data_IF_062171564046
#
_entry.id   IF_062171564046
#
_cell.length_a   1.000
_cell.length_b   1.000
_cell.length_c   1.000
_cell.angle_alpha   90.00
_cell.angle_beta   90.00
_cell.angle_gamma   90.00
#
_symmetry.space_group_name_H-M   'P 1'
#
loop_
_entity.id
_entity.type
_entity.pdbx_description
1 polymer ?
#
# COMPACT_ATOMS: atom_id res chain seq x y z
N UNK A 1 0.93 -18.60 9.19
CA UNK A 1 2.33 -17.20 9.57
C UNK A 1 1.87 -16.61 10.72
N UNK A 2 2.92 -16.43 11.42
CA UNK A 2 3.16 -15.86 12.27
C UNK A 2 3.79 -14.26 12.20
N UNK A 3 3.75 -13.53 13.27
CA UNK A 3 4.31 -12.54 12.76
C UNK A 3 5.95 -12.56 13.19
N UNK A 4 6.72 -13.41 13.85
CA UNK A 4 8.09 -13.70 14.24
C UNK A 4 8.28 -14.45 12.03
N UNK A 5 7.37 -15.17 11.77
CA UNK A 5 7.74 -15.47 10.27
C UNK A 5 7.52 -14.62 9.34
N UNK A 6 6.65 -13.30 9.73
CA UNK A 6 6.77 -12.39 8.62
C UNK A 6 8.28 -11.38 8.44
N UNK A 7 8.17 -10.83 9.90
CA UNK A 7 9.50 -10.39 10.43
C UNK A 7 10.59 -10.93 9.86
N UNK A 8 11.26 -12.20 10.01
CA UNK A 8 11.86 -12.71 9.27
C UNK A 8 12.02 -12.87 8.05
N UNK A 9 11.13 -12.98 7.29
CA UNK A 9 10.39 -12.97 5.79
C UNK A 9 11.03 -11.48 5.21
N UNK A 10 10.75 -10.41 6.02
CA UNK A 10 11.28 -8.75 5.66
C UNK A 10 12.72 -8.61 5.84
N UNK A 11 13.19 -9.48 6.38
CA UNK A 11 15.04 -9.15 6.79
C UNK A 11 15.47 -9.87 6.06
N UNK A 12 15.23 -11.49 5.62
CA UNK A 12 15.79 -12.01 4.39
C UNK A 12 16.18 -11.43 3.18
N UNK A 13 15.40 -10.86 2.50
CA UNK A 13 14.72 -10.64 1.77
C UNK A 13 13.72 -9.36 1.39
N UNK A 14 14.30 -8.30 1.85
CA UNK A 14 13.94 -7.32 1.88
C UNK A 14 13.20 -7.00 0.34
N UNK A 15 13.80 -6.64 -0.76
CA UNK A 15 13.05 -6.45 -2.22
C UNK A 15 12.08 -7.41 -2.60
N UNK A 16 12.00 -9.12 -2.51
CA UNK A 16 11.43 -9.64 -2.99
C UNK A 16 10.12 -9.57 -1.92
N UNK A 17 10.39 -9.43 -0.59
CA UNK A 17 9.20 -9.46 0.14
C UNK A 17 8.41 -7.91 0.24
N UNK A 18 8.63 -6.75 -0.10
CA UNK A 18 8.33 -5.99 -0.35
C UNK A 18 7.64 -5.89 -1.50
N UNK A 19 8.32 -6.29 -3.28
CA UNK A 19 7.39 -6.15 -3.92
C UNK A 19 6.09 -7.42 -3.66
N UNK A 20 6.23 -8.71 -3.07
CA UNK A 20 5.32 -8.93 -3.31
C UNK A 20 4.09 -8.75 -2.53
N UNK A 21 4.27 -7.98 -1.38
CA UNK A 21 3.43 -6.64 -0.44
C UNK A 21 2.80 -6.06 -1.82
N UNK A 22 4.24 -5.58 -2.66
CA UNK A 22 2.76 -4.52 -3.22
C UNK A 22 1.78 -4.92 -4.19
N UNK A 23 1.81 -6.56 -4.82
CA UNK A 23 0.91 -6.81 -4.92
C UNK A 23 -0.62 -6.55 -4.53
N UNK A 24 -0.52 -6.28 -3.47
CA UNK A 24 -1.86 -5.79 -3.09
C UNK A 24 -2.68 -4.83 -3.61
N UNK A 25 -1.74 -3.80 -4.22
CA UNK A 25 -2.07 -2.59 -4.39
C UNK A 25 -2.31 -2.42 -6.05
N UNK A 26 -3.32 -1.39 -6.64
CA UNK A 26 -3.26 -1.59 -7.89
C UNK A 26 -2.39 -0.42 -8.24
N UNK A 27 -1.54 -0.82 -9.35
CA UNK A 27 -0.58 0.68 -9.71
C UNK A 27 -1.04 0.82 -11.17
N UNK A 28 -0.86 2.05 -11.23
CA UNK A 28 -1.26 2.61 -12.65
C UNK A 28 0.46 2.32 -13.54
N UNK A 29 1.30 2.04 -13.16
CA UNK A 29 2.46 1.75 -13.13
C UNK A 29 3.44 0.66 -12.84
N UNK A 30 3.41 -0.33 -12.13
CA UNK A 30 4.37 -1.72 -11.81
C UNK A 30 5.71 -1.16 -11.79
N UNK A 31 6.28 -1.21 -10.14
CA UNK A 31 7.67 -0.67 -10.13
C UNK A 31 8.61 -1.49 -10.23
N UNK A 32 9.73 -1.60 -11.12
CA UNK A 32 10.35 -2.87 -11.24
C UNK A 32 11.11 -3.47 -9.99
N UNK A 33 11.95 -2.77 -8.68
CA UNK A 33 12.12 -3.01 -7.46
C UNK A 33 11.50 -1.94 -6.76
N UNK A 34 11.47 -2.97 -5.22
CA UNK A 34 11.04 -2.74 -4.48
C UNK A 34 12.16 -1.22 -3.79
N UNK A 35 13.16 -1.65 -4.11
CA UNK A 35 14.29 -0.53 -2.69
C UNK A 35 14.89 0.17 -3.81
N UNK A 36 15.20 1.44 -4.03
CA UNK A 36 16.53 1.96 -4.82
C UNK A 36 17.81 2.53 -4.06
N UNK A 37 18.65 2.46 -4.33
CA UNK A 37 19.67 2.94 -3.53
C UNK A 37 20.34 4.97 -4.39
N UNK A 38 20.14 5.73 -3.69
CA UNK A 38 20.08 7.07 -4.21
C UNK A 38 21.77 7.19 -3.99
N UNK A 39 22.54 6.76 -3.36
CA UNK A 39 23.87 7.24 -2.48
C UNK A 39 23.92 7.86 -1.40
N UNK A 40 24.75 8.10 -0.71
CA UNK A 40 25.08 8.57 0.71
C UNK A 40 23.88 8.62 1.78
N UNK A 41 23.35 6.94 1.83
CA UNK A 41 22.62 6.41 2.58
C UNK A 41 20.98 6.96 2.48
N UNK A 42 20.84 7.43 0.90
CA UNK A 42 19.57 8.37 0.39
C UNK A 42 19.04 6.79 -0.57
N UNK A 43 17.72 6.59 0.30
CA UNK A 43 17.12 5.32 -0.33
C UNK A 43 15.59 6.12 -0.67
N UNK A 44 15.08 5.57 -1.58
CA UNK A 44 14.14 5.82 -2.14
C UNK A 44 13.09 4.34 -2.27
N UNK A 45 11.33 4.06 -2.23
CA UNK A 45 10.56 2.99 -2.61
C UNK A 45 10.18 3.16 -3.36
N UNK A 46 9.86 2.17 -4.45
CA UNK A 46 9.09 1.98 -5.48
C UNK A 46 9.36 2.80 -6.37
N UNK A 47 10.43 3.73 -6.63
CA UNK A 47 10.47 4.77 -7.50
C UNK A 47 10.06 4.86 -9.02
N UNK A 48 9.90 3.62 -9.39
CA UNK A 48 9.80 3.82 -11.09
C UNK A 48 7.87 3.17 -10.87
N UNK A 49 7.63 3.45 -9.71
CA UNK A 49 6.09 2.96 -10.18
C UNK A 49 5.12 4.19 -10.14
N UNK A 50 4.20 3.84 -10.43
CA UNK A 50 3.00 4.88 -9.96
C UNK A 50 1.58 4.69 -9.95
N UNK A 51 1.36 5.30 -8.88
CA UNK A 51 -0.23 4.70 -8.38
C UNK A 51 -1.08 5.65 -8.06
N UNK A 52 -2.03 5.51 -8.11
CA UNK A 52 -3.27 6.34 -7.87
C UNK A 52 -3.89 6.10 -6.16
N UNK A 53 -3.40 6.59 -5.21
CA UNK A 53 -3.97 6.86 -3.85
C UNK A 53 -5.69 6.43 -3.77
N UNK A 54 -6.48 7.41 -4.11
CA UNK A 54 -7.65 7.75 -3.72
C UNK A 54 -8.27 6.11 -4.74
N UNK A 55 -8.16 5.62 -6.19
CA UNK A 55 -8.50 4.62 -6.24
C UNK A 55 -8.53 3.48 -5.55
N UNK A 56 -7.10 3.21 -5.20
CA UNK A 56 -6.53 2.26 -4.06
C UNK A 56 -7.33 2.40 -2.65
N UNK A 57 -7.57 3.59 -2.35
CA UNK A 57 -8.79 3.63 -0.66
C UNK A 57 -10.07 3.34 -1.32
N UNK A 58 -10.12 3.81 -2.34
CA UNK A 58 -12.03 3.97 -2.87
C UNK A 58 -12.38 3.31 -3.61
N UNK A 59 -11.81 3.36 -5.16
CA UNK A 59 -12.77 3.50 -6.02
C UNK A 59 -12.47 1.89 -6.51
N UNK A 60 -11.46 1.36 -6.33
CA UNK A 60 -11.72 -0.11 -6.76
C UNK A 60 -12.57 -1.05 -5.59
N UNK A 61 -12.64 -0.87 -4.44
CA UNK A 61 -13.48 -1.36 -3.31
C UNK A 61 -14.88 -1.12 -3.88
N UNK A 62 -15.34 -0.02 -4.60
CA UNK A 62 -16.83 0.11 -5.06
C UNK A 62 -17.30 -0.55 -6.13
N UNK A 63 -15.67 -0.48 -7.26
CA UNK A 63 -15.92 -1.75 -8.19
C UNK A 63 -16.00 -2.93 -8.11
N UNK A 64 -15.32 -3.18 -6.63
CA UNK A 64 -15.19 -5.04 -6.72
C UNK A 64 -16.67 -5.19 -5.95
N UNK A 65 -17.60 -3.83 -5.68
CA UNK A 65 -18.94 -4.81 -5.32
C UNK A 65 -18.99 -4.43 -3.50
N UNK A 66 -18.76 -3.49 -3.23
CA UNK A 66 -18.40 -2.49 -1.66
C UNK A 66 -18.83 -1.22 -1.43
N UNK A 67 -19.83 -0.91 -2.48
CA UNK A 67 -20.21 0.23 -2.98
C UNK A 67 -20.93 1.00 -1.69
N UNK A 68 -22.01 -0.11 -1.37
CA UNK A 68 -22.79 0.35 -0.25
C UNK A 68 -22.04 0.09 1.46
N UNK A 69 -20.91 -0.19 1.18
CA UNK A 69 -20.18 -0.15 2.98
C UNK A 69 -19.96 0.56 3.28
N UNK A 70 -20.17 1.19 4.05
CA UNK A 70 -20.03 2.92 5.00
C UNK A 70 -18.45 2.17 5.42
N UNK A 71 -17.30 3.28 4.92
CA UNK A 71 -16.12 3.71 5.26
C UNK A 71 -15.98 4.14 6.00
N UNK A 72 -16.53 5.25 6.59
CA UNK A 72 -16.22 6.60 7.84
C UNK A 72 -17.41 6.47 8.38
N UNK A 73 -18.22 6.42 9.50
CA UNK A 73 -19.33 7.44 10.35
C UNK A 73 -18.34 8.33 11.05
N UNK A 74 -19.03 9.27 10.82
CA UNK A 74 -18.79 10.60 11.67
C UNK A 74 -19.76 11.32 12.34
N UNK A 75 -19.62 11.08 13.77
CA UNK A 75 -20.87 12.05 14.64
C UNK A 75 -19.84 12.96 15.50
N UNK A 76 -20.54 14.15 15.17
CA UNK A 76 -19.88 15.48 16.44
C UNK A 76 -21.16 16.40 16.96
N UNK A 77 -20.81 16.28 18.23
CA UNK A 77 -21.99 17.00 19.09
C UNK A 77 -21.56 18.37 18.71
N UNK A 78 -20.37 18.90 17.90
CA UNK A 78 -19.62 20.42 18.04
C UNK A 78 -20.95 20.69 16.48
N UNK A 79 -20.47 20.08 15.40
CA UNK A 79 -20.73 20.45 14.19
C UNK A 79 -22.69 19.99 14.04
N UNK A 80 -22.54 18.95 14.74
CA UNK A 80 -24.29 18.36 14.66
C UNK A 80 -24.27 17.57 13.91
N UNK A 81 -22.77 16.76 13.06
CA UNK A 81 -23.04 15.60 12.29
C UNK A 81 -23.51 14.37 12.78
#
# INVERSE_FOLDING_TARGET
>A
MTYKDVYKASLADPEGFWMKAAEQIDWDRKPSKALFDRGDYIYEWFADGLVNGCYNAVDRHVLAGRGEQPAIIYDSPITGA
#
